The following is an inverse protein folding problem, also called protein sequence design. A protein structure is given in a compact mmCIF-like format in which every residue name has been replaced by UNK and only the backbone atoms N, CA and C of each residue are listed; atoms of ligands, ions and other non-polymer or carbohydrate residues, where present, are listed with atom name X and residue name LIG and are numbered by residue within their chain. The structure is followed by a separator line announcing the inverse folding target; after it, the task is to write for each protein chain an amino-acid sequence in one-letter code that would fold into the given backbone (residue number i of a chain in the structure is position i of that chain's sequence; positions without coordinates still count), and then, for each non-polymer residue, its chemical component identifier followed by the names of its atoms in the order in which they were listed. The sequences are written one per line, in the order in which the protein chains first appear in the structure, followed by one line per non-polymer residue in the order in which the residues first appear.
data_IF_834834125105
#
_entry.id   IF_834834125105
#
_cell.length_a   1.000
_cell.length_b   1.000
_cell.length_c   1.000
_cell.angle_alpha   90.00
_cell.angle_beta   90.00
_cell.angle_gamma   90.00
#
_symmetry.space_group_name_H-M   'P 1'
#
loop_
_entity.id
_entity.type
_entity.pdbx_description
1 polymer ?
#
# COMPACT_ATOMS: atom_id res chain seq x y z
N UNK A 1 17.82 8.21 -1.31
CA UNK A 1 16.78 8.25 -0.31
C UNK A 1 18.04 8.14 1.26
N UNK A 2 18.70 6.85 0.90
CA UNK A 2 20.08 7.13 2.35
C UNK A 2 21.04 8.55 2.55
N UNK A 3 21.39 8.78 1.34
CA UNK A 3 21.83 9.82 1.38
C UNK A 3 21.52 11.43 1.37
N UNK A 4 20.43 11.77 0.94
CA UNK A 4 19.66 12.54 1.51
C UNK A 4 19.62 12.50 3.22
N UNK A 5 18.71 11.69 3.84
CA UNK A 5 18.52 11.37 5.17
C UNK A 5 20.05 11.63 5.75
N UNK A 6 21.08 11.33 5.27
CA UNK A 6 22.31 11.55 5.92
C UNK A 6 22.58 13.06 6.19
N UNK A 7 22.42 13.74 4.99
CA UNK A 7 22.58 15.08 5.15
C UNK A 7 21.53 15.95 5.83
N UNK A 8 20.50 15.34 5.94
CA UNK A 8 19.43 16.46 6.63
C UNK A 8 19.88 15.84 8.31
N UNK A 9 19.93 14.54 8.66
CA UNK A 9 20.46 14.59 9.85
C UNK A 9 21.78 14.89 10.82
N UNK A 10 23.34 14.75 9.82
CA UNK A 10 23.69 16.08 10.07
C UNK A 10 23.80 17.38 10.25
N UNK A 11 22.64 17.77 9.77
CA UNK A 11 22.21 19.08 9.69
C UNK A 11 21.61 19.32 11.10
N UNK A 12 20.81 18.39 11.08
CA UNK A 12 19.90 18.32 12.08
C UNK A 12 19.26 17.02 12.84
N UNK A 13 19.65 16.64 13.47
CA UNK A 13 19.53 14.78 14.32
C UNK A 13 17.87 14.82 14.15
N UNK A 14 18.20 14.18 13.12
CA UNK A 14 16.42 13.21 12.29
C UNK A 14 16.31 11.74 13.71
N UNK A 15 14.89 12.45 14.49
CA UNK A 15 14.81 11.08 15.28
C UNK A 15 14.17 9.85 14.60
N UNK A 16 13.65 10.25 13.21
CA UNK A 16 12.18 9.25 12.71
C UNK A 16 12.30 9.91 11.34
N UNK A 17 12.35 8.79 10.32
CA UNK A 17 11.48 8.89 9.32
C UNK A 17 10.04 8.25 9.12
N UNK A 18 9.32 8.96 8.23
CA UNK A 18 7.81 8.49 7.87
C UNK A 18 7.34 8.89 6.32
N UNK A 19 6.97 7.34 5.91
CA UNK A 19 6.73 7.71 4.54
C UNK A 19 5.31 7.04 4.39
N UNK A 20 4.83 8.31 4.09
CA UNK A 20 3.67 7.82 3.41
C UNK A 20 3.03 7.31 1.46
N UNK A 21 2.43 6.76 1.72
CA UNK A 21 1.82 6.25 0.19
C UNK A 21 3.08 5.26 0.01
N UNK A 22 3.46 4.49 0.51
CA UNK A 22 4.91 3.82 0.88
C UNK A 22 5.11 2.40 -0.69
N UNK A 23 3.70 2.21 -0.66
CA UNK A 23 3.57 1.24 -1.73
C UNK A 23 3.90 1.79 -3.24
N UNK A 24 4.29 3.39 -3.65
CA UNK A 24 5.20 3.74 -4.79
C UNK A 24 6.65 3.34 -4.19
N UNK A 25 6.70 2.94 -3.43
CA UNK A 25 8.09 2.62 -3.79
C UNK A 25 8.80 1.42 -4.59
N UNK A 26 10.18 1.71 -5.56
CA UNK A 26 10.84 0.73 -6.20
C UNK A 26 11.89 0.17 -4.86
N UNK A 27 11.93 -0.94 -5.25
CA UNK A 27 12.66 -2.16 -4.59
C UNK A 27 13.56 -1.68 -4.27
N UNK A 28 14.82 -0.41 -4.63
CA UNK A 28 15.73 0.24 -4.34
C UNK A 28 15.76 1.00 -3.36
N UNK A 29 14.62 1.90 -3.07
CA UNK A 29 14.37 2.41 -2.46
C UNK A 29 13.95 2.43 -1.30
N UNK A 30 13.26 0.90 -1.32
CA UNK A 30 12.80 0.33 0.16
C UNK A 30 14.08 -0.67 1.03
N UNK A 31 15.29 -1.05 -0.20
CA UNK A 31 16.81 -1.21 0.21
C UNK A 31 17.05 -0.14 1.17
N UNK A 32 17.03 0.97 0.71
CA UNK A 32 17.71 2.14 1.27
C UNK A 32 17.12 2.79 2.33
N UNK A 33 15.90 2.24 2.45
CA UNK A 33 14.96 2.50 4.19
C UNK A 33 15.87 1.32 5.22
N UNK A 34 16.33 0.12 4.65
CA UNK A 34 16.76 -0.87 5.93
C UNK A 34 18.08 -0.35 5.94
N UNK A 35 19.55 0.66 5.13
CA UNK A 35 20.32 0.91 5.35
C UNK A 35 20.16 2.55 6.36
N UNK A 36 18.79 3.18 5.81
CA UNK A 36 18.96 4.22 7.15
C UNK A 36 19.01 4.02 8.57
N UNK A 37 17.71 2.40 8.64
CA UNK A 37 18.28 1.81 10.02
C UNK A 37 19.46 1.49 10.68
N UNK A 38 19.82 0.99 9.82
CA UNK A 38 21.15 -0.18 9.93
C UNK A 38 22.20 0.75 10.16
N UNK A 39 22.73 1.64 9.45
CA UNK A 39 23.75 2.80 9.57
C UNK A 39 23.84 3.77 10.59
N UNK A 40 22.17 4.49 10.34
CA UNK A 40 22.23 5.52 10.81
C UNK A 40 21.10 5.50 12.29
N UNK A 41 21.31 4.22 12.40
CA UNK A 41 19.97 4.18 13.56
C UNK A 41 18.67 4.97 13.71
N UNK A 42 18.08 5.49 12.64
CA UNK A 42 17.03 6.24 12.54
C UNK A 42 15.81 5.21 11.65
N UNK A 43 15.27 5.30 13.13
CA UNK A 43 14.07 4.42 13.02
C UNK A 43 12.87 4.77 11.57
N UNK A 44 12.54 3.69 11.18
CA UNK A 44 11.48 4.46 9.12
C UNK A 44 10.43 4.04 9.80
N UNK A 45 9.37 4.29 9.69
CA UNK A 45 8.13 4.14 9.97
C UNK A 45 6.57 4.52 8.39
N UNK A 46 6.62 3.23 7.58
CA UNK A 46 6.42 3.22 6.11
C UNK A 46 4.37 2.52 6.41
N UNK A 47 3.74 3.51 5.71
CA UNK A 47 2.53 3.46 5.72
C UNK A 47 1.82 2.81 4.00
N UNK A 48 0.99 2.47 3.91
CA UNK A 48 0.48 2.29 2.22
C UNK A 48 -0.03 1.03 2.43
N UNK A 49 -0.31 1.13 1.11
CA UNK A 49 -1.24 0.03 0.68
C UNK A 49 -1.45 -1.26 0.48
N UNK A 50 -1.62 -2.50 0.75
CA UNK A 50 -0.35 -3.62 0.18
C UNK A 50 -0.89 -4.22 -1.10
N UNK A 51 -2.69 -4.37 -1.02
CA UNK A 51 -2.57 -4.30 -2.57
C UNK A 51 -3.64 -3.58 -3.44
N UNK A 52 -3.49 -3.93 -5.18
CA UNK A 52 -4.68 -2.63 -5.45
C UNK A 52 -5.72 -3.55 -5.94
N UNK A 53 -6.43 -2.57 -6.53
CA UNK A 53 -7.89 -3.44 -6.56
C UNK A 53 -7.70 -4.89 -7.52
N UNK A 54 -7.09 -5.07 -8.09
CA UNK A 54 -6.87 -6.09 -8.73
C UNK A 54 -6.49 -7.74 -8.04
N UNK A 55 -5.88 -7.53 -6.40
CA UNK A 55 -5.58 -7.95 -5.49
C UNK A 55 -3.64 -8.45 -5.76
N UNK A 56 -3.59 -7.41 -6.36
CA UNK A 56 -2.03 -7.62 -6.50
C UNK A 56 -1.06 -6.94 -5.82
N UNK A 57 0.01 -7.63 -5.35
CA UNK A 57 1.06 -6.56 -4.43
C UNK A 57 1.45 -5.35 -5.18
N UNK A 58 1.54 -4.29 -4.33
CA UNK A 58 2.52 -2.90 -5.18
C UNK A 58 3.78 -3.22 -4.98
N UNK A 59 4.60 -2.83 -5.85
CA UNK A 59 6.29 -3.03 -6.10
C UNK A 59 6.83 -2.31 -4.68
N UNK A 60 6.40 -1.58 -3.74
CA UNK A 60 7.05 -1.66 -2.59
C UNK A 60 6.52 -1.77 -1.54
N UNK A 61 5.14 -2.26 -1.36
CA UNK A 61 4.68 -3.22 -0.35
C UNK A 61 4.73 -4.24 -0.31
N UNK A 62 5.12 -5.54 -1.97
CA UNK A 62 6.12 -6.34 -1.99
C UNK A 62 7.38 -6.67 -1.35
N UNK A 63 7.79 -5.78 -1.41
CA UNK A 63 9.86 -5.39 -0.53
C UNK A 63 9.75 -5.06 1.06
N UNK A 64 8.28 -3.93 1.32
CA UNK A 64 8.16 -3.90 2.16
C UNK A 64 8.04 -5.15 3.42
N UNK A 65 7.16 -5.82 2.33
CA UNK A 65 6.39 -7.40 3.35
C UNK A 65 7.46 -8.57 3.81
N UNK A 66 8.54 -8.54 2.55
CA UNK A 66 9.79 -8.85 2.99
C UNK A 66 10.94 -8.93 4.06
N UNK A 67 11.55 -7.00 3.87
CA UNK A 67 12.47 -6.62 4.85
C UNK A 67 11.92 -5.91 6.01
N UNK A 68 10.44 -5.42 6.11
CA UNK A 68 10.42 -4.74 7.13
C UNK A 68 10.48 -5.64 8.31
N UNK A 69 11.02 -5.32 9.41
CA UNK A 69 11.50 -5.65 11.24
C UNK A 69 9.66 -5.73 11.43
N UNK A 70 9.10 -5.16 11.56
CA UNK A 70 7.47 -5.10 11.90
C UNK A 70 6.35 -5.04 10.91
N UNK A 71 5.42 -5.62 10.85
CA UNK A 71 4.23 -5.38 9.79
C UNK A 71 3.17 -5.58 10.69
N UNK A 72 2.38 -4.25 10.84
CA UNK A 72 1.00 -4.00 11.70
C UNK A 72 -0.03 -3.48 9.98
N UNK A 73 -0.66 -4.75 10.37
CA UNK A 73 -2.41 -4.43 9.31
C UNK A 73 -3.01 -3.46 10.00
N UNK A 74 -3.12 -2.36 9.06
CA UNK A 74 -4.10 -1.70 9.72
C UNK A 74 -5.64 -2.38 8.72
N UNK A 75 -6.60 -2.87 9.65
CA UNK A 75 -7.72 -3.31 9.28
C UNK A 75 -8.81 -2.45 9.37
N UNK A 76 -10.12 -2.54 8.17
CA UNK A 76 -11.88 -2.20 8.55
C UNK A 76 -12.35 -3.03 8.43
N UNK A 77 -13.98 -3.17 8.56
CA UNK A 77 -14.72 -4.28 8.20
C UNK A 77 -15.66 -3.77 7.16
N UNK A 78 -15.35 -5.31 6.71
CA UNK A 78 -16.78 -5.66 5.29
C UNK A 78 -17.98 -5.57 5.95
N UNK A 79 -19.07 -5.19 4.92
CA UNK A 79 -19.98 -4.76 5.51
C UNK A 79 -20.72 -6.16 5.24
N UNK A 80 -20.29 -8.00 5.66
CA UNK A 80 -20.40 -8.54 6.09
C UNK A 80 -19.78 -8.61 7.54
N UNK A 81 -19.31 -7.70 8.37
CA UNK A 81 -18.74 -7.78 9.56
C UNK A 81 -17.41 -8.47 9.73
N UNK A 82 -16.98 -9.10 8.60
CA UNK A 82 -15.40 -9.52 8.25
C UNK A 82 -14.28 -8.52 8.27
N UNK A 83 -13.48 -9.07 8.57
CA UNK A 83 -12.33 -8.29 8.26
C UNK A 83 -11.91 -7.61 6.72
N UNK A 84 -11.94 -6.80 6.16
CA UNK A 84 -11.66 -6.14 5.34
C UNK A 84 -10.23 -5.86 4.78
N UNK A 85 -10.14 -6.51 3.48
CA UNK A 85 -8.45 -6.64 3.50
C UNK A 85 -7.97 -6.51 1.97
N UNK A 86 -8.90 -6.31 1.00
CA UNK A 86 -9.24 -6.31 -0.25
C UNK A 86 -10.19 -4.81 -0.55
N UNK A 87 -9.15 -4.20 -1.67
CA UNK A 87 -10.05 -3.00 -2.17
C UNK A 87 -10.69 -3.20 -3.70
N UNK A 88 -11.92 -2.95 -3.69
CA UNK A 88 -12.41 -2.80 -4.55
C UNK A 88 -13.31 -1.38 -5.56
N UNK A 89 -12.59 -1.30 -6.76
CA UNK A 89 -12.73 0.33 -7.48
C UNK A 89 -14.19 0.26 -8.01
N UNK A 90 -14.99 1.08 -8.03
CA UNK A 90 -16.18 1.05 -8.09
C UNK A 90 -15.97 2.33 -9.52
N UNK A 91 -17.18 2.30 -10.77
CA UNK A 91 -17.07 3.52 -11.29
C UNK A 91 -18.12 4.20 -11.07
N UNK A 92 -18.50 4.93 -11.60
CA UNK A 92 -19.65 6.35 -11.56
C UNK A 92 -21.03 5.72 -10.72
N UNK A 93 -21.23 4.58 -11.49
CA UNK A 93 -22.20 3.91 -11.47
C UNK A 93 -22.48 2.98 -10.65
N UNK A 94 -21.54 2.41 -9.52
CA UNK A 94 -21.37 1.74 -8.52
C UNK A 94 -20.70 0.24 -8.85
N UNK A 95 -20.09 -0.01 -10.09
CA UNK A 95 -20.15 -1.18 -10.63
C UNK A 95 -18.36 -1.53 -10.35
N UNK A 96 -18.49 -2.62 -9.82
CA UNK A 96 -16.60 -2.72 -9.89
C UNK A 96 -15.76 -3.09 -10.91
N UNK A 97 -15.25 -2.25 -11.33
CA UNK A 97 -14.12 -1.85 -12.35
C UNK A 97 -13.11 -3.44 -12.41
N UNK A 98 -12.79 -3.93 -13.37
CA UNK A 98 -11.50 -5.02 -13.45
C UNK A 98 -10.51 -5.09 -14.23
N UNK A 99 -10.64 -3.48 -15.12
CA UNK A 99 -9.69 -3.41 -15.79
C UNK A 99 -9.31 -1.82 -15.51
N UNK A 100 -8.01 -1.22 -16.14
CA UNK A 100 -7.76 -0.15 -15.95
C UNK A 100 -6.48 0.16 -15.32
N UNK A 101 -5.91 1.53 -15.58
CA UNK A 101 -4.58 1.77 -14.93
C UNK A 101 -4.64 1.63 -13.27
N UNK A 102 -3.37 0.41 -12.91
CA UNK A 102 -3.33 0.37 -11.29
C UNK A 102 -3.14 1.52 -10.46
N UNK A 103 -2.73 3.08 -11.51
CA UNK A 103 -2.91 4.00 -10.84
C UNK A 103 -3.35 5.15 -11.54
N UNK A 104 -4.39 5.32 -10.24
CA UNK A 104 -5.61 6.45 -10.77
C UNK A 104 -5.48 7.74 -10.00
N UNK A 105 -4.67 8.73 -9.70
CA UNK A 105 -5.10 9.81 -9.16
C UNK A 105 -5.79 10.44 -9.29
N UNK A 106 -6.98 11.07 -8.63
CA UNK A 106 -8.31 11.60 -9.02
C UNK A 106 -9.24 10.91 -10.00
N UNK A 107 -10.54 11.55 -9.57
CA UNK A 107 -11.56 10.71 -10.77
C UNK A 107 -13.21 10.61 -9.69
N UNK A 108 -14.23 10.05 -10.03
CA UNK A 108 -15.77 10.30 -9.57
C UNK A 108 -15.70 8.53 -8.93
N UNK A 109 -14.44 7.91 -9.49
CA UNK A 109 -14.64 6.26 -8.58
C UNK A 109 -14.32 6.36 -7.34
N UNK A 110 -14.93 5.14 -6.60
CA UNK A 110 -15.21 5.18 -5.38
C UNK A 110 -14.02 3.88 -4.65
N UNK A 111 -13.77 3.84 -3.45
CA UNK A 111 -13.01 2.62 -3.62
C UNK A 111 -13.86 2.15 -2.11
N UNK A 112 -14.16 0.90 -2.47
CA UNK A 112 -14.62 0.06 -1.06
C UNK A 112 -13.51 -1.18 -0.33
N UNK A 113 -13.33 -0.83 1.23
CA UNK A 113 -12.68 -2.51 1.32
C UNK A 113 -13.72 -3.28 1.86
N UNK A 114 -13.35 -4.82 1.33
CA UNK A 114 -14.05 -5.92 1.45
C UNK A 114 -13.07 -6.96 1.71
N UNK A 115 -14.29 -8.22 2.54
CA UNK A 115 -13.12 -9.05 2.61
C UNK A 115 -13.30 -9.91 1.32
N UNK A 116 -12.21 -10.60 1.10
CA UNK A 116 -11.21 -12.00 -0.12
C UNK A 116 -12.79 -12.50 -0.50
N UNK A 117 -13.73 -12.85 0.72
CA UNK A 117 -15.44 -13.11 -0.48
C UNK A 117 -16.12 -12.30 -0.85
N UNK A 118 -15.80 -11.30 -1.03
CA UNK A 118 -17.38 -10.52 -1.74
C UNK A 118 -16.26 -9.53 -2.43
N UNK A 119 -14.68 -9.62 -2.45
CA UNK A 119 -13.80 -9.50 -3.17
C UNK A 119 -14.14 -10.41 -4.90
N UNK A 120 -13.96 -11.70 -4.57
CA UNK A 120 -14.07 -12.82 -5.37
C UNK A 120 -15.78 -12.97 -6.07
N UNK A 121 -16.49 -12.45 -5.34
CA UNK A 121 -18.15 -12.67 -5.64
C UNK A 121 -18.21 -11.22 -6.49
N UNK A 122 -17.72 -9.95 -6.29
CA UNK A 122 -17.65 -8.54 -7.53
C UNK A 122 -17.04 -9.30 -8.50
N UNK A 123 -15.42 -10.03 -8.63
CA UNK A 123 -15.44 -10.62 -9.83
C UNK A 123 -15.97 -11.60 -10.29
N UNK A 124 -16.85 -12.30 -10.10
CA UNK A 124 -17.92 -13.24 -10.94
C UNK A 124 -18.72 -13.00 -11.51
N UNK A 125 -19.74 -12.10 -11.22
CA UNK A 125 -20.53 -11.35 -11.57
C UNK A 125 -20.42 -10.66 -12.64
N UNK A 126 -19.40 -10.29 -12.71
CA UNK A 126 -18.95 -9.69 -14.26
C UNK A 126 -18.60 -10.65 -15.00
N UNK A 127 -18.51 -11.86 -14.94
CA UNK A 127 -18.07 -12.68 -16.35
C UNK A 127 -19.38 -13.63 -17.08
N UNK A 128 -20.35 -12.74 -16.72
CA UNK A 128 -22.11 -13.25 -17.80
C UNK A 128 -22.24 -12.65 -18.56
N UNK A 129 -21.26 -11.42 -18.95
CA UNK A 129 -21.90 -10.60 -20.36
C UNK A 129 -20.81 -10.34 -21.32
#
# INVERSE_FOLDING_TARGET
LLELTEERHQKTPLSCLLLDEAQFLTKSQVFALGEVVDRLGIPVLAYGLRTDFKGELFEGSLHLLAWADELLEIKTVCHCGKKANMVLRLDENGTPLKSGAQIQIGGNDSYVSVCRKHFKSAESTNQSA
#
